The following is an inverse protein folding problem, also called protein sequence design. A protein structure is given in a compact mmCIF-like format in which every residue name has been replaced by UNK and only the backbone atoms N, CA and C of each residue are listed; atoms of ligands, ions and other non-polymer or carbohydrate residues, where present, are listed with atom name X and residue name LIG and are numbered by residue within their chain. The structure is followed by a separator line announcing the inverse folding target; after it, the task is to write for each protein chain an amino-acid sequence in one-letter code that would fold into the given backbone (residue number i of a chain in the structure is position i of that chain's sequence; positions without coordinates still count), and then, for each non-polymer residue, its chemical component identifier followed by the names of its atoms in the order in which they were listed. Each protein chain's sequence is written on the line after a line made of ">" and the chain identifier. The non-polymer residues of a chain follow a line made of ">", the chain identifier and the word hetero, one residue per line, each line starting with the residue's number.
data_IF_465372929251
#
_entry.id   IF_465372929251
#
_cell.length_a   1.000
_cell.length_b   1.000
_cell.length_c   1.000
_cell.angle_alpha   90.00
_cell.angle_beta   90.00
_cell.angle_gamma   90.00
#
_symmetry.space_group_name_H-M   'P 1'
#
loop_
_entity.id
_entity.type
_entity.pdbx_description
1 polymer ?
#
# COMPACT_ATOMS: atom_id res chain seq x y z
N UNK A 1 -4.34 4.34 -9.99
CA UNK A 1 -2.81 4.87 -10.66
C UNK A 1 -3.12 3.04 -11.37
N UNK A 2 -2.61 2.95 -12.55
CA UNK A 2 -2.11 1.48 -13.67
C UNK A 2 -1.26 0.84 -13.21
N UNK A 3 -1.31 0.09 -13.28
CA UNK A 3 0.38 -1.54 -13.33
C UNK A 3 0.32 -1.10 -11.75
N UNK A 4 -0.64 -1.29 -10.73
CA UNK A 4 -0.29 -1.44 -9.52
C UNK A 4 -1.33 -2.66 -8.36
N UNK A 5 -1.73 -3.32 -9.51
CA UNK A 5 -3.20 -4.27 -8.92
C UNK A 5 -2.44 -5.21 -8.71
N UNK A 6 -1.28 -5.61 -9.31
CA UNK A 6 -0.23 -7.14 -8.77
C UNK A 6 0.43 -7.00 -7.33
N UNK A 7 1.11 -5.99 -7.47
CA UNK A 7 1.91 -5.38 -6.47
C UNK A 7 1.00 -5.32 -5.04
N UNK A 8 -0.18 -4.94 -5.42
CA UNK A 8 -1.30 -4.65 -4.49
C UNK A 8 -1.34 -6.15 -3.94
N UNK A 9 -2.05 -6.87 -4.90
CA UNK A 9 -2.43 -8.32 -4.47
C UNK A 9 -1.12 -9.33 -3.60
N UNK A 10 0.28 -8.83 -4.03
CA UNK A 10 1.56 -9.27 -3.63
C UNK A 10 1.51 -8.83 -1.82
N UNK A 11 1.22 -7.55 -1.33
CA UNK A 11 1.22 -7.36 -0.29
C UNK A 11 0.07 -7.60 0.60
N UNK A 12 -1.12 -7.89 0.36
CA UNK A 12 -2.09 -8.33 0.79
C UNK A 12 -2.14 -9.78 1.15
N UNK A 13 -1.16 -10.80 0.64
CA UNK A 13 -0.71 -12.34 0.67
C UNK A 13 -1.90 -12.58 -0.03
N UNK A 14 -2.43 -12.54 -1.23
CA UNK A 14 -3.17 -12.84 -1.99
C UNK A 14 -2.81 -13.41 -3.14
N UNK A 15 -3.27 -14.51 -3.75
CA UNK A 15 -4.58 -15.32 -2.71
C UNK A 15 -4.20 -16.06 -1.87
N UNK A 16 -5.14 -16.36 -0.87
CA UNK A 16 -5.25 -17.03 0.34
C UNK A 16 -6.07 -18.17 0.48
N UNK A 17 -6.46 -18.86 1.14
CA UNK A 17 -7.24 -19.88 1.48
C UNK A 17 -8.60 -19.44 1.49
N UNK A 18 -8.92 -18.46 1.93
CA UNK A 18 -10.25 -18.25 2.32
C UNK A 18 -10.72 -17.25 1.45
N UNK A 19 -10.10 -16.65 0.58
CA UNK A 19 -10.35 -15.26 -0.50
C UNK A 19 -11.35 -16.54 -1.77
N UNK A 20 -12.28 -16.81 -1.96
CA UNK A 20 -13.04 -16.90 -2.97
C UNK A 20 -12.49 -16.92 -4.71
N UNK A 21 -13.03 -15.34 -4.36
CA UNK A 21 -12.97 -14.54 -5.81
C UNK A 21 -12.29 -13.14 -6.05
N UNK A 22 -11.30 -12.95 -6.95
CA UNK A 22 -10.83 -12.33 -6.89
C UNK A 22 -10.64 -11.69 -8.33
N UNK A 23 -11.04 -10.64 -8.67
CA UNK A 23 -11.56 -10.21 -9.74
C UNK A 23 -9.93 -8.73 -10.07
N UNK A 24 -9.29 -8.83 -11.39
CA UNK A 24 -8.34 -7.74 -12.29
C UNK A 24 -9.21 -7.36 -12.84
N UNK A 25 -8.95 -5.97 -12.98
CA UNK A 25 -9.14 -5.19 -14.18
C UNK A 25 -7.73 -3.86 -14.31
N UNK A 26 -7.11 -4.70 -15.32
CA UNK A 26 -5.78 -3.49 -15.59
C UNK A 26 -5.63 -2.62 -16.77
N UNK A 27 -5.43 -1.04 -16.48
CA UNK A 27 -4.87 -0.35 -17.77
C UNK A 27 -6.39 -0.31 -18.17
N UNK A 28 -7.42 -0.29 -17.13
CA UNK A 28 -8.60 0.26 -17.71
C UNK A 28 -9.05 1.49 -18.25
N UNK A 29 -10.00 2.41 -19.12
CA UNK A 29 -9.85 4.00 -19.53
C UNK A 29 -10.71 4.18 -18.61
N UNK A 30 -10.32 5.46 -17.67
CA UNK A 30 -11.13 6.52 -16.47
C UNK A 30 -11.15 7.81 -17.10
N UNK A 31 -11.95 8.17 -16.75
CA UNK A 31 -12.41 10.00 -16.61
C UNK A 31 -11.57 10.71 -15.92
N UNK A 32 -11.37 10.60 -14.84
CA UNK A 32 -10.75 11.10 -13.93
C UNK A 32 -9.58 11.15 -14.43
N UNK A 33 -8.56 10.19 -14.44
CA UNK A 33 -7.12 9.55 -14.34
C UNK A 33 -7.26 8.52 -15.94
N UNK A 34 -6.41 8.78 -16.68
CA UNK A 34 -6.23 7.93 -17.84
C UNK A 34 -6.54 6.61 -17.91
N UNK A 35 -5.50 6.27 -17.45
CA UNK A 35 -5.66 4.66 -16.95
C UNK A 35 -6.45 4.85 -15.82
N UNK A 36 -6.12 3.20 -15.12
CA UNK A 36 -6.27 2.67 -13.72
C UNK A 36 -6.73 1.40 -13.59
N UNK A 37 -6.15 0.08 -12.63
CA UNK A 37 -6.47 -1.02 -12.55
C UNK A 37 -7.84 -0.74 -11.85
N UNK A 38 -8.41 -2.01 -11.42
CA UNK A 38 -9.54 -2.22 -10.17
C UNK A 38 -9.22 -3.25 -9.72
N UNK A 39 -9.75 -3.69 -8.77
CA UNK A 39 -8.74 -5.11 -7.82
C UNK A 39 -10.48 -5.53 -6.76
N UNK A 40 -11.03 -6.36 -7.01
CA UNK A 40 -12.50 -6.82 -6.59
C UNK A 40 -12.10 -7.95 -5.75
N UNK A 41 -11.98 -7.86 -4.01
CA UNK A 41 -11.91 -8.94 -3.63
C UNK A 41 -13.14 -9.39 -2.78
N UNK A 42 -14.26 -10.66 -2.85
CA UNK A 42 -15.08 -11.15 -2.48
C UNK A 42 -15.20 -11.57 -0.95
N UNK A 43 -15.85 -11.33 -0.13
CA UNK A 43 -15.67 -11.56 1.19
C UNK A 43 -14.64 -11.32 1.79
N UNK A 44 -14.29 -10.20 1.99
CA UNK A 44 -13.10 -9.72 3.13
C UNK A 44 -13.29 -8.10 2.84
N UNK A 45 -13.01 -7.42 3.81
CA UNK A 45 -13.32 -6.12 4.12
C UNK A 45 -11.35 -6.16 4.87
N UNK A 46 -11.32 -5.03 3.77
CA UNK A 46 -9.42 -4.42 4.64
C UNK A 46 -9.27 -3.85 5.80
N UNK A 47 -8.62 -4.17 6.59
CA UNK A 47 -8.50 -3.64 7.54
C UNK A 47 -7.62 -2.25 7.70
N UNK A 48 -7.17 -1.54 8.83
CA UNK A 48 -6.47 -0.45 8.54
C UNK A 48 -4.68 -0.27 8.40
N UNK A 49 -4.15 -1.31 8.55
CA UNK A 49 -2.74 -1.86 8.06
C UNK A 49 -2.60 -1.71 6.86
N UNK A 50 -3.73 -3.34 6.49
CA UNK A 50 -3.77 -3.31 4.83
C UNK A 50 -3.62 -2.29 3.96
N UNK A 51 -4.80 -1.46 4.51
CA UNK A 51 -5.57 -0.30 4.33
C UNK A 51 -4.03 1.01 3.63
N UNK A 52 -2.98 0.90 4.74
CA UNK A 52 -1.86 1.87 4.89
C UNK A 52 -0.87 1.20 4.01
N UNK A 53 -0.80 -0.09 3.71
CA UNK A 53 -0.05 -0.39 2.79
C UNK A 53 -0.47 -0.42 1.49
N UNK A 54 -1.71 -0.41 1.22
CA UNK A 54 -1.84 0.07 -0.30
C UNK A 54 -2.07 2.08 -0.62
N UNK A 55 -2.08 2.30 0.40
CA UNK A 55 -2.08 3.83 0.81
C UNK A 55 -0.56 4.30 0.31
N UNK A 56 0.84 3.19 0.39
CA UNK A 56 1.97 3.71 0.28
C UNK A 56 2.20 3.63 -1.34
N UNK A 57 1.45 2.73 -1.96
CA UNK A 57 1.72 2.08 -3.38
C UNK A 57 0.73 3.02 -4.26
N UNK A 58 -0.68 2.97 -3.90
CA UNK A 58 -1.28 3.85 -4.78
C UNK A 58 -2.41 4.94 -3.86
N UNK A 59 -1.76 5.99 -3.45
CA UNK A 59 -2.12 7.13 -2.85
C UNK A 59 -3.61 7.77 -3.43
N UNK A 60 -3.46 7.66 -4.93
CA UNK A 60 -4.90 7.90 -5.05
C UNK A 60 -5.72 7.12 -5.20
N UNK A 61 -5.78 5.89 -4.54
CA UNK A 61 -6.95 4.67 -4.92
C UNK A 61 -8.02 5.26 -4.02
N UNK A 62 -9.20 4.42 -3.85
CA UNK A 62 -10.95 4.43 -3.82
C UNK A 62 -10.68 3.21 -2.73
N UNK A 63 -11.64 3.01 -1.53
CA UNK A 63 -11.52 1.50 -1.63
C UNK A 63 -13.12 1.97 -1.19
N UNK A 64 -13.87 0.83 -2.14
CA UNK A 64 -15.48 0.47 -1.96
C UNK A 64 -15.58 -0.64 -0.86
N UNK A 65 -16.85 -0.18 0.07
CA UNK A 65 -17.17 -1.56 0.83
C UNK A 65 -19.00 -2.03 -0.04
N UNK A 66 -19.05 -3.13 -0.45
CA UNK A 66 -20.14 -3.51 -0.79
C UNK A 66 -20.46 -4.71 0.10
N UNK A 67 -21.93 -4.41 0.34
CA UNK A 67 -22.79 -5.61 1.45
C UNK A 67 -23.79 -5.40 0.20
N UNK A 68 -24.27 -6.94 0.53
CA UNK A 68 -25.91 -7.20 -0.65
C UNK A 68 -26.27 -5.96 -2.14
N UNK A 69 -25.02 -6.36 -2.81
CA UNK A 69 -24.17 -5.47 -4.05
C UNK A 69 -25.07 -4.09 -4.03
N UNK A 70 -24.96 -3.86 -2.75
CA UNK A 70 -24.86 -2.17 -2.72
C UNK A 70 -23.51 -1.59 -2.25
N UNK A 71 -23.10 -0.13 -2.51
CA UNK A 71 -22.10 0.44 -1.82
C UNK A 71 -22.34 0.95 -0.53
N UNK A 72 -21.85 0.28 0.46
CA UNK A 72 -22.30 1.37 1.47
C UNK A 72 -21.23 2.00 2.21
N UNK A 73 -19.60 1.97 2.09
CA UNK A 73 -18.72 3.07 2.06
C UNK A 73 -18.44 3.23 0.97
N UNK A 74 -17.67 4.63 0.51
CA UNK A 74 -16.71 4.73 -0.56
C UNK A 74 -15.59 5.77 0.24
N UNK A 75 -14.49 5.36 0.85
CA UNK A 75 -13.37 6.21 1.24
C UNK A 75 -12.21 6.41 0.50
N UNK A 76 -11.82 7.26 0.32
CA UNK A 76 -9.99 7.99 -0.12
C UNK A 76 -9.29 7.18 0.84
N UNK A 77 -8.35 6.38 0.21
CA UNK A 77 -7.18 6.02 1.09
C UNK A 77 -6.32 7.31 1.46
N UNK A 78 -6.38 7.11 2.87
CA UNK A 78 -5.07 8.18 3.43
C UNK A 78 -3.92 7.82 3.84
N UNK A 79 -2.96 8.44 3.08
CA UNK A 79 -1.58 7.65 3.98
C UNK A 79 -1.71 8.30 5.58
N UNK A 80 -0.95 6.98 6.44
CA UNK A 80 -0.77 8.03 7.95
C UNK A 80 0.14 8.96 7.81
N UNK A 81 0.96 9.55 8.77
CA UNK A 81 1.44 10.41 9.16
C UNK A 81 2.55 9.57 9.76
N UNK A 82 2.56 8.23 10.43
CA UNK A 82 3.56 7.25 10.03
C UNK A 82 3.67 5.70 10.23
N UNK A 83 4.71 5.61 9.42
CA UNK A 83 4.49 3.95 8.82
C UNK A 83 5.40 3.31 9.17
N UNK A 84 5.04 1.40 9.71
CA UNK A 84 5.72 0.84 10.89
C UNK A 84 5.39 -0.30 9.88
N UNK A 85 6.60 -1.13 9.70
CA UNK A 85 6.76 -2.25 9.38
C UNK A 85 6.21 -2.48 7.66
N UNK A 86 5.92 -1.47 7.28
CA UNK A 86 5.96 -1.98 5.72
C UNK A 86 7.03 -2.00 4.94
N UNK A 87 7.93 -1.10 4.79
CA UNK A 87 9.04 -1.32 4.20
C UNK A 87 10.14 -0.99 5.05
N UNK A 88 11.32 -1.35 4.44
CA UNK A 88 12.92 -1.39 5.20
C UNK A 88 13.09 -0.16 4.61
N UNK A 89 14.13 0.29 5.15
CA UNK A 89 15.20 1.09 5.30
C UNK A 89 16.20 1.12 3.81
N UNK A 90 16.09 2.11 3.34
CA UNK A 90 17.33 1.65 2.23
C UNK A 90 18.69 2.21 2.80
N UNK A 91 18.42 1.95 3.96
CA UNK A 91 20.35 2.56 4.55
C UNK A 91 20.84 1.32 5.08
N UNK A 92 21.81 0.52 4.54
CA UNK A 92 22.22 -0.78 4.79
C UNK A 92 22.61 -0.75 6.44
N UNK A 93 23.44 -0.04 6.95
CA UNK A 93 23.87 0.50 8.03
C UNK A 93 22.84 0.63 9.24
N UNK A 94 21.69 0.76 9.00
CA UNK A 94 20.32 1.25 9.39
C UNK A 94 19.71 0.04 10.74
N UNK A 95 19.85 0.46 12.07
CA UNK A 95 19.42 -0.27 12.93
C UNK A 95 18.35 -1.53 13.20
N UNK A 96 17.36 -0.94 12.29
CA UNK A 96 15.78 -1.51 11.55
C UNK A 96 16.54 -2.69 10.55
N UNK A 97 17.66 -3.13 10.06
CA UNK A 97 17.97 -3.61 9.37
C UNK A 97 19.07 -4.94 9.43
N UNK A 98 19.10 -4.99 11.12
CA UNK A 98 19.83 -6.17 11.12
C UNK A 98 19.04 -7.19 12.07
N UNK A 99 19.13 -8.90 11.81
CA UNK A 99 18.19 -9.52 11.85
C UNK A 99 18.45 -9.65 14.16
N UNK A 100 19.55 -9.31 14.34
CA UNK A 100 19.59 -9.72 15.60
C UNK A 100 18.77 -8.63 16.68
N UNK A 101 18.39 -7.18 16.17
CA UNK A 101 17.50 -6.03 16.55
C UNK A 101 16.43 -6.71 16.71
N UNK A 102 15.73 -6.65 17.94
CA UNK A 102 13.89 -7.07 17.93
C UNK A 102 13.02 -5.60 17.79
N UNK A 103 13.59 -4.81 16.56
CA UNK A 103 13.12 -3.26 16.62
C UNK A 103 12.11 -2.97 14.65
N UNK A 104 11.21 -2.77 15.20
CA UNK A 104 10.81 -2.54 13.55
C UNK A 104 10.66 -1.32 12.87
N UNK A 105 10.85 -1.47 11.25
CA UNK A 105 11.23 -0.23 10.92
C UNK A 105 10.18 0.90 11.06
N UNK A 106 10.50 1.85 11.33
CA UNK A 106 9.25 3.16 11.55
C UNK A 106 9.83 4.47 10.80
N UNK A 107 8.95 4.62 10.24
CA UNK A 107 9.53 6.32 9.19
C UNK A 107 8.09 6.94 8.96
N UNK A 108 8.36 8.16 9.34
CA UNK A 108 7.66 9.75 9.33
C UNK A 108 7.00 10.08 8.04
N UNK A 109 6.00 10.56 7.41
CA UNK A 109 5.81 10.73 6.42
C UNK A 109 5.89 12.24 5.96
N UNK A 110 7.21 12.95 5.19
CA UNK A 110 7.28 13.88 5.39
C UNK A 110 6.31 14.72 4.33
N UNK A 111 5.98 14.23 3.21
CA UNK A 111 4.94 14.48 2.24
C UNK A 111 4.51 13.00 1.70
N UNK A 112 3.20 13.00 1.20
CA UNK A 112 2.11 12.05 0.95
C UNK A 112 1.62 12.10 -0.87
N UNK A 113 1.98 13.17 -1.23
CA UNK A 113 1.85 12.83 -2.56
C UNK A 113 3.05 13.55 -3.74
N UNK A 114 3.84 13.07 -4.33
CA UNK A 114 4.46 12.04 -3.94
C UNK A 114 4.85 11.68 -2.74
N UNK A 115 4.93 10.10 -1.99
CA UNK A 115 5.60 9.84 -0.57
C UNK A 115 7.09 10.09 -0.60
N UNK A 116 7.03 11.01 0.60
CA UNK A 116 9.02 11.07 1.07
C UNK A 116 8.76 10.77 2.48
N UNK A 117 9.81 9.57 2.85
CA UNK A 117 9.49 9.11 4.17
C UNK A 117 10.72 9.66 4.37
N UNK A 118 10.46 9.54 5.98
CA UNK A 118 11.71 9.99 7.12
C UNK A 118 12.52 8.70 7.77
N UNK A 119 13.12 8.02 7.85
CA UNK A 119 13.43 6.87 8.91
C UNK A 119 13.56 7.57 10.41
N UNK A 120 13.04 7.15 11.31
CA UNK A 120 12.60 7.40 12.98
C UNK A 120 14.26 7.50 13.67
N UNK A 121 14.97 6.10 12.92
CA UNK A 121 16.40 5.82 13.52
C UNK A 121 17.11 6.41 12.67
N UNK A 122 17.42 6.28 11.29
CA UNK A 122 18.60 6.70 11.00
C UNK A 122 18.07 8.29 9.96
N UNK A 123 17.37 8.64 10.25
CA UNK A 123 16.52 10.37 9.32
C UNK A 123 17.04 10.35 8.00
N UNK A 124 17.37 9.02 7.76
CA UNK A 124 17.68 9.08 5.78
C UNK A 124 15.95 9.07 5.24
N UNK A 125 16.14 9.56 4.17
CA UNK A 125 14.88 10.42 3.46
C UNK A 125 14.60 9.26 2.22
N UNK A 126 13.78 8.70 1.96
CA UNK A 126 13.12 7.33 1.34
C UNK A 126 11.98 8.26 0.28
N UNK A 127 12.26 8.43 -1.15
CA UNK A 127 12.01 8.63 -2.04
C UNK A 127 10.88 7.94 -2.57
N UNK A 128 9.51 8.14 -3.08
CA UNK A 128 9.03 7.39 -3.60
C UNK A 128 9.69 5.71 -5.17
N UNK A 129 10.65 6.46 -5.27
CA UNK A 129 11.16 5.56 -6.42
C UNK A 129 11.40 4.24 -5.70
N UNK A 130 12.31 4.44 -4.13
CA UNK A 130 13.30 3.28 -3.08
C UNK A 130 11.76 2.80 -2.64
N UNK A 131 10.44 3.42 -2.57
CA UNK A 131 9.27 2.54 -2.09
C UNK A 131 8.95 1.85 -2.99
N UNK A 132 8.53 2.00 -3.83
CA UNK A 132 8.22 1.16 -5.31
C UNK A 132 9.35 -0.03 -5.61
N UNK A 133 10.80 0.19 -5.28
CA UNK A 133 11.88 -1.21 -5.48
C UNK A 133 11.17 -1.72 -4.71
N UNK A 134 10.85 -1.94 -3.45
CA UNK A 134 10.84 -2.46 -2.68
C UNK A 134 9.11 -3.84 -2.76
N UNK A 135 8.44 -3.35 -3.62
CA UNK A 135 7.25 -3.98 -4.02
C UNK A 135 7.52 -4.58 -5.32
N UNK A 136 8.46 -4.91 -6.19
CA UNK A 136 8.79 -5.73 -7.23
C UNK A 136 9.16 -6.71 -6.48
#
# INVERSE_FOLDING_TARGET
>A
TANKALHILKILGLPDGDTKNITIAMNVCSGEIERKDIVKIENRELDHEELNQIALIAPKATINIIRNYEVIKKDKIILPQVIKSIIKCTNDKCITNYENEPINSKFNVIESQPPVLRCHYCEKLIKNEDIEKQFE
#
